data_IF_210993348863
#
_entry.id   IF_210993348863
#
_cell.length_a   1.000
_cell.length_b   1.000
_cell.length_c   1.000
_cell.angle_alpha   90.00
_cell.angle_beta   90.00
_cell.angle_gamma   90.00
#
_symmetry.space_group_name_H-M   'P 1'
#
loop_
_entity.id
_entity.type
_entity.pdbx_description
1 polymer ?
#
# COMPACT_ATOMS: atom_id res chain seq x y z
N UNK A 1 -14.61 9.83 -41.44
CA UNK A 1 -13.86 9.86 -41.33
C UNK A 1 -13.53 10.22 -40.63
N UNK A 2 -13.43 9.93 -40.67
CA UNK A 2 -13.47 10.28 -40.26
C UNK A 2 -13.48 10.65 -39.03
N UNK A 3 -13.39 10.69 -38.53
CA UNK A 3 -13.23 10.48 -37.74
C UNK A 3 -13.22 10.84 -36.52
N UNK A 4 -13.15 10.34 -36.86
CA UNK A 4 -12.89 10.60 -35.97
C UNK A 4 -13.22 10.30 -35.09
N UNK A 5 -13.38 10.24 -35.20
CA UNK A 5 -13.28 10.55 -34.43
C UNK A 5 -13.28 9.68 -33.41
N UNK A 6 -12.91 9.82 -33.65
CA UNK A 6 -13.40 10.20 -32.67
C UNK A 6 -12.80 10.43 -32.37
N UNK A 7 -12.88 10.35 -31.89
CA UNK A 7 -12.41 10.25 -31.61
C UNK A 7 -12.90 10.38 -30.80
N UNK A 8 -13.09 10.26 -30.28
CA UNK A 8 -13.18 10.19 -30.21
C UNK A 8 -13.47 10.10 -29.02
N UNK A 9 -13.65 10.03 -29.20
CA UNK A 9 -13.68 9.50 -28.43
C UNK A 9 -13.34 9.77 -27.86
N UNK A 10 -13.63 9.77 -27.65
CA UNK A 10 -12.67 9.79 -26.67
C UNK A 10 -12.90 10.28 -26.07
N UNK A 11 -13.38 10.51 -25.90
CA UNK A 11 -14.14 10.66 -25.24
C UNK A 11 -14.47 10.57 -24.96
N UNK A 12 -14.47 10.81 -25.21
CA UNK A 12 -15.29 11.02 -23.91
C UNK A 12 -15.23 10.46 -22.91
N UNK A 13 -14.46 10.77 -22.36
CA UNK A 13 -14.33 10.22 -21.34
C UNK A 13 -14.78 11.43 -20.01
N UNK A 14 -15.20 11.77 -19.65
CA UNK A 14 -15.56 12.36 -18.78
C UNK A 14 -15.10 12.09 -17.42
N UNK A 15 -15.20 12.06 -16.98
CA UNK A 15 -15.46 12.15 -15.46
C UNK A 15 -14.72 11.53 -14.93
N UNK A 16 -14.67 11.14 -14.34
CA UNK A 16 -13.38 10.88 -13.27
C UNK A 16 -12.43 11.03 -14.41
N UNK A 17 -12.50 11.95 -15.44
CA UNK A 17 -11.72 11.82 -16.66
C UNK A 17 -10.36 11.83 -15.89
N UNK A 18 -10.42 13.05 -15.10
CA UNK A 18 -9.02 13.61 -14.57
C UNK A 18 -8.15 12.57 -14.00
N UNK A 19 -9.56 11.64 -12.87
CA UNK A 19 -8.41 10.78 -12.67
C UNK A 19 -8.29 9.50 -13.11
N UNK A 20 -8.91 9.31 -14.24
CA UNK A 20 -8.84 8.45 -14.92
C UNK A 20 -7.74 8.71 -16.02
N UNK A 21 -7.33 9.93 -16.46
CA UNK A 21 -6.36 10.05 -17.14
C UNK A 21 -4.77 9.75 -16.36
N UNK A 22 -4.93 10.27 -14.79
CA UNK A 22 -3.92 10.34 -13.94
C UNK A 22 -3.84 8.53 -14.18
N UNK A 23 -4.56 7.99 -14.20
CA UNK A 23 -4.62 6.33 -13.84
C UNK A 23 -4.04 6.02 -15.15
N UNK A 24 -3.72 6.10 -16.20
CA UNK A 24 -2.82 5.88 -17.31
C UNK A 24 -1.45 5.41 -16.97
N UNK A 25 -1.18 6.30 -15.43
CA UNK A 25 -0.11 6.30 -15.43
C UNK A 25 0.11 5.85 -13.70
N UNK A 26 -0.03 4.89 -13.01
CA UNK A 26 -0.11 4.24 -11.20
C UNK A 26 0.74 5.08 -11.19
N UNK A 27 0.51 5.25 -10.06
CA UNK A 27 1.31 5.97 -9.09
C UNK A 27 2.45 5.23 -8.70
N UNK A 28 3.76 5.68 -8.00
CA UNK A 28 4.76 4.38 -8.34
C UNK A 28 5.16 5.08 -7.19
N UNK A 29 5.64 5.02 -5.63
CA UNK A 29 6.44 5.31 -4.33
C UNK A 29 7.26 4.52 -3.95
N UNK A 30 8.49 4.76 -3.61
CA UNK A 30 9.67 4.06 -3.04
C UNK A 30 9.70 4.46 -2.05
N UNK A 31 9.51 3.34 -0.79
CA UNK A 31 9.50 3.61 0.57
C UNK A 31 9.80 2.82 1.39
N UNK A 32 10.34 3.09 2.66
CA UNK A 32 10.57 2.23 3.77
C UNK A 32 9.86 1.66 4.48
N UNK A 33 9.48 0.10 4.49
CA UNK A 33 8.95 -0.31 5.10
C UNK A 33 9.32 -1.58 5.97
N UNK A 34 8.22 -1.56 7.14
CA UNK A 34 8.34 -2.43 8.21
C UNK A 34 7.40 -3.76 8.56
N UNK A 35 7.53 -4.30 9.51
CA UNK A 35 6.25 -5.17 9.86
C UNK A 35 5.72 -5.37 11.24
N UNK A 36 4.34 -5.43 11.02
CA UNK A 36 4.12 -5.63 12.65
C UNK A 36 2.68 -7.03 12.39
N UNK A 37 2.62 -7.00 14.04
CA UNK A 37 1.47 -7.92 14.23
C UNK A 37 0.67 -7.64 14.91
N UNK A 38 -0.37 -8.57 15.54
CA UNK A 38 -1.15 -8.63 16.35
C UNK A 38 -1.20 -8.52 17.79
N UNK A 39 0.19 -9.21 18.23
CA UNK A 39 1.45 -8.98 19.64
C UNK A 39 0.43 -7.73 20.11
N UNK A 40 0.19 -8.46 21.52
CA UNK A 40 -0.73 -7.31 22.60
C UNK A 40 0.23 -6.31 23.13
N UNK A 41 1.98 -6.39 22.69
CA UNK A 41 2.19 -5.41 23.63
C UNK A 41 3.10 -4.61 21.92
N UNK A 42 2.52 -4.59 20.74
CA UNK A 42 2.72 -3.89 19.57
C UNK A 42 1.66 -3.11 19.43
N UNK A 43 0.32 -3.21 19.53
CA UNK A 43 -0.61 -2.89 18.87
C UNK A 43 -1.68 -2.15 19.80
N UNK A 44 -1.48 -2.05 20.97
CA UNK A 44 -2.49 -1.43 21.97
C UNK A 44 -3.41 -2.37 22.55
N UNK A 45 -4.91 -1.35 22.79
CA UNK A 45 -5.64 -2.39 23.62
C UNK A 45 -6.81 -3.08 22.46
N UNK A 46 -6.47 -2.85 21.22
CA UNK A 46 -7.61 -3.44 20.53
C UNK A 46 -6.88 -4.01 19.17
N UNK A 47 -5.87 -5.52 19.54
CA UNK A 47 -4.54 -5.67 18.39
C UNK A 47 -5.52 -6.46 17.61
N UNK A 48 -6.08 -6.60 17.24
CA UNK A 48 -6.94 -7.67 16.04
C UNK A 48 -7.55 -6.25 15.29
N UNK A 49 -7.82 -4.86 16.09
CA UNK A 49 -8.94 -3.64 14.89
C UNK A 49 -7.88 -2.67 14.68
N UNK A 50 -8.15 -2.25 13.28
CA UNK A 50 -7.03 -1.05 12.50
C UNK A 50 -7.74 0.00 12.83
N UNK A 51 -7.01 1.11 12.64
CA UNK A 51 -7.56 2.45 12.92
C UNK A 51 -8.95 2.53 12.14
N UNK A 52 -9.25 1.51 11.03
CA UNK A 52 -10.41 2.31 10.34
C UNK A 52 -11.73 0.94 10.29
N UNK A 53 -11.08 0.43 11.90
CA UNK A 53 -12.06 -0.59 12.12
C UNK A 53 -12.09 -1.96 11.34
N UNK A 54 -11.31 -2.31 10.56
CA UNK A 54 -10.78 -3.29 10.11
C UNK A 54 -10.49 -4.62 11.19
N UNK A 55 -10.46 -5.45 10.52
CA UNK A 55 -9.78 -6.75 11.31
C UNK A 55 -8.65 -6.80 10.63
N UNK A 56 -7.61 -7.05 11.57
CA UNK A 56 -6.52 -7.82 11.09
C UNK A 56 -6.15 -9.35 10.00
N UNK A 57 -5.57 -8.94 9.03
CA UNK A 57 -5.62 -9.96 7.95
C UNK A 57 -4.14 -9.59 6.80
N UNK A 58 -3.90 -10.39 6.46
CA UNK A 58 -2.56 -10.38 5.23
C UNK A 58 -3.11 -9.72 4.39
N UNK A 59 -2.53 -8.38 3.60
CA UNK A 59 -3.39 -7.38 3.21
C UNK A 59 -3.29 -6.25 3.72
N UNK A 60 -3.43 -6.28 4.79
CA UNK A 60 -3.76 -4.71 5.82
C UNK A 60 -1.97 -3.78 5.75
N UNK A 61 -2.50 -3.21 5.52
CA UNK A 61 -1.35 -1.69 5.04
C UNK A 61 -1.85 -0.55 6.34
N UNK A 62 -0.47 -0.24 7.26
CA UNK A 62 -0.55 0.65 8.27
C UNK A 62 0.12 2.04 7.01
N UNK A 63 0.27 3.06 7.54
CA UNK A 63 1.02 4.26 7.00
C UNK A 63 1.23 5.00 7.70
N UNK A 64 2.31 5.88 7.39
CA UNK A 64 2.08 6.90 8.47
C UNK A 64 1.63 7.97 7.99
N UNK A 65 1.24 8.61 8.86
CA UNK A 65 0.00 10.24 8.89
C UNK A 65 0.48 11.13 7.69
N UNK A 66 1.39 11.46 7.06
CA UNK A 66 1.98 12.03 5.96
C UNK A 66 1.10 11.76 5.28
N UNK A 67 1.48 10.18 4.62
CA UNK A 67 0.90 9.58 3.70
C UNK A 67 -0.10 9.70 3.63
N UNK A 68 -1.43 9.68 4.66
CA UNK A 68 -2.43 9.71 4.25
C UNK A 68 -3.22 10.76 2.94
N UNK A 69 -2.42 11.92 2.45
CA UNK A 69 -2.78 12.94 1.55
C UNK A 69 -2.77 12.09 0.49
N UNK A 70 -1.98 11.46 0.10
CA UNK A 70 -1.76 10.60 -1.03
C UNK A 70 -2.02 9.08 -0.80
N UNK A 71 -2.47 8.40 0.05
CA UNK A 71 -2.39 7.07 0.20
C UNK A 71 -3.66 7.12 0.87
N UNK A 72 -5.08 7.57 0.62
CA UNK A 72 -6.22 7.38 1.86
C UNK A 72 -6.38 6.33 2.00
N UNK A 73 -6.68 5.96 3.55
CA UNK A 73 -7.44 5.07 3.76
C UNK A 73 -8.62 4.25 2.24
N UNK A 74 -8.40 2.75 2.26
CA UNK A 74 -8.87 2.53 1.22
C UNK A 74 -8.29 2.42 -0.34
N UNK A 75 -7.28 3.14 0.23
CA UNK A 75 -6.39 3.14 -1.01
C UNK A 75 -5.91 1.52 -1.34
N UNK A 76 -5.95 1.21 -2.59
CA UNK A 76 -5.42 -0.24 -2.94
C UNK A 76 -4.33 -0.21 -3.59
N UNK A 77 -2.75 -1.23 -3.49
CA UNK A 77 -1.75 -0.85 -3.88
C UNK A 77 -1.31 -2.24 -4.13
N UNK A 78 -0.06 -2.58 -4.57
CA UNK A 78 0.81 -3.87 -4.61
C UNK A 78 2.29 -3.18 -4.01
N UNK A 79 2.70 -4.44 -3.90
CA UNK A 79 4.06 -4.12 -3.30
C UNK A 79 5.40 -5.17 -3.93
N UNK A 80 6.41 -4.12 -4.14
CA UNK A 80 7.30 -5.21 -4.48
C UNK A 80 8.49 -4.95 -3.44
N UNK A 81 8.97 -6.02 -3.23
CA UNK A 81 10.51 -6.11 -2.05
C UNK A 81 12.12 -5.70 -2.56
N UNK A 82 12.29 -4.41 -2.54
CA UNK A 82 13.84 -3.89 -2.72
C UNK A 82 14.72 -4.28 -2.01
N UNK A 83 14.68 -5.27 -0.90
CA UNK A 83 15.69 -5.60 -0.18
C UNK A 83 15.37 -4.59 0.91
N UNK A 84 16.17 -5.36 2.16
CA UNK A 84 16.41 -4.42 3.14
C UNK A 84 17.12 -3.52 3.45
N UNK A 85 16.96 -2.26 4.19
CA UNK A 85 17.59 -1.11 4.27
C UNK A 85 18.89 -1.49 3.85
N UNK A 86 19.72 -2.26 4.03
CA UNK A 86 21.56 -2.38 4.01
C UNK A 86 21.12 -3.09 2.37
N UNK A 87 20.46 -3.39 1.85
CA UNK A 87 20.82 -3.68 0.73
C UNK A 87 20.82 -5.25 0.08
N UNK A 88 20.20 -6.28 1.20
CA UNK A 88 19.81 -7.21 0.85
C UNK A 88 18.53 -7.98 0.95
N UNK A 89 18.26 -9.44 0.36
CA UNK A 89 17.33 -9.86 0.15
C UNK A 89 15.58 -9.59 -0.99
N UNK A 90 16.66 -9.12 -1.92
CA UNK A 90 15.61 -8.20 -3.32
C UNK A 90 14.85 -9.36 -3.43
N UNK A 91 13.81 -8.96 -3.39
CA UNK A 91 12.90 -9.69 -3.86
C UNK A 91 12.16 -11.04 -2.67
N UNK A 92 12.75 -10.77 -2.11
CA UNK A 92 12.97 -12.54 -0.95
C UNK A 92 11.17 -12.44 -0.74
N UNK A 93 10.48 -11.43 -0.58
CA UNK A 93 9.00 -11.17 -0.39
C UNK A 93 8.32 -11.22 -1.65
N UNK A 94 8.78 -11.40 -2.82
CA UNK A 94 7.76 -10.72 -3.82
C UNK A 94 7.00 -12.49 -4.39
N UNK A 95 7.48 -13.19 -3.85
CA UNK A 95 6.60 -14.47 -4.13
C UNK A 95 4.77 -14.27 -3.24
N UNK A 96 4.99 -13.81 -2.27
CA UNK A 96 4.07 -13.76 -1.25
C UNK A 96 3.42 -12.79 -1.91
N UNK A 97 4.02 -11.35 -2.01
CA UNK A 97 3.34 -10.17 -2.00
C UNK A 97 2.29 -9.97 -3.16
N UNK A 98 2.88 -10.70 -4.61
CA UNK A 98 2.40 -10.78 -6.00
C UNK A 98 0.82 -11.27 -6.02
N UNK A 99 0.48 -11.66 -5.41
CA UNK A 99 -1.00 -12.17 -5.28
C UNK A 99 -1.74 -11.61 -4.25
N UNK A 100 -1.41 -10.93 -3.53
CA UNK A 100 -1.76 -9.54 -2.44
C UNK A 100 -2.08 -8.53 -3.08
N UNK A 101 -3.24 -7.74 -2.96
CA UNK A 101 -3.64 -6.08 -3.41
C UNK A 101 -3.54 -5.81 -1.65
N UNK A 102 -2.94 -4.50 -1.56
CA UNK A 102 -2.93 -4.38 -0.35
C UNK A 102 -4.23 -3.59 0.31
N UNK A 103 -4.80 -3.31 1.29
CA UNK A 103 -5.40 -1.99 1.36
C UNK A 103 -4.82 -0.82 2.67
N UNK A 104 -5.07 0.07 2.35
CA UNK A 104 -4.45 1.61 3.39
C UNK A 104 -5.65 1.47 4.60
N UNK A 105 -5.29 0.27 5.63
CA UNK A 105 -6.11 0.40 6.38
C UNK A 105 -6.06 0.92 8.59
N UNK A 106 -4.95 1.02 8.09
CA UNK A 106 -4.27 1.44 9.69
C UNK A 106 -3.42 3.01 9.63
N UNK A 107 -2.99 3.16 10.41
CA UNK A 107 -1.80 4.34 10.98
C UNK A 107 -0.86 3.67 11.54
N UNK A 108 0.74 4.39 11.34
CA UNK A 108 1.41 4.42 12.41
C UNK A 108 1.73 5.17 13.14
N UNK A 109 2.35 5.69 13.95
CA UNK A 109 2.81 6.24 15.23
C UNK A 109 3.16 7.38 14.89
N UNK A 110 2.41 8.68 15.34
CA UNK A 110 2.84 10.23 14.49
C UNK A 110 4.10 10.57 14.23
N UNK A 111 5.14 9.95 14.81
CA UNK A 111 6.61 10.02 14.49
C UNK A 111 7.19 9.60 13.33
N UNK A 112 6.42 8.39 12.91
CA UNK A 112 6.77 8.13 11.35
C UNK A 112 6.04 8.84 10.36
N UNK A 113 7.38 8.93 9.42
CA UNK A 113 7.17 10.43 8.13
C UNK A 113 7.73 8.93 7.26
N UNK A 114 7.06 9.09 5.85
CA UNK A 114 7.55 8.17 4.85
C UNK A 114 7.71 7.05 4.68
N UNK A 115 7.07 6.15 5.84
CA UNK A 115 6.81 4.53 6.27
C UNK A 115 5.62 4.13 5.68
N UNK A 116 5.54 2.66 5.58
CA UNK A 116 4.52 2.01 5.32
C UNK A 116 5.04 0.38 6.53
N UNK A 117 4.05 -0.07 7.00
CA UNK A 117 3.70 -1.27 7.72
C UNK A 117 2.86 -2.06 7.41
N UNK A 118 3.37 -3.15 7.26
CA UNK A 118 2.85 -4.63 6.54
C UNK A 118 2.36 -5.55 7.97
N UNK A 119 1.04 -5.78 7.98
CA UNK A 119 0.52 -6.63 8.92
C UNK A 119 1.19 -7.96 8.62
N UNK A 120 1.71 -8.75 9.47
CA UNK A 120 1.89 -10.42 9.51
C UNK A 120 1.32 -11.02 10.31
N UNK A 121 0.55 -12.06 9.52
CA UNK A 121 -0.09 -13.42 11.02
C UNK A 121 0.57 -13.46 12.08
N UNK A 122 2.38 -13.60 12.05
CA UNK A 122 3.14 -14.24 12.92
C UNK A 122 4.21 -13.55 13.02
N UNK A 123 4.63 -13.55 14.35
CA UNK A 123 6.12 -12.58 14.57
C UNK A 123 7.01 -13.05 13.62
N UNK A 124 7.65 -15.14 13.59
CA UNK A 124 8.69 -14.98 13.05
C UNK A 124 9.13 -14.17 11.50
N UNK A 125 7.67 -14.37 10.55
CA UNK A 125 7.65 -13.65 9.67
C UNK A 125 7.90 -12.20 9.77
N UNK A 126 7.05 -11.41 10.44
CA UNK A 126 8.15 -10.08 10.42
C UNK A 126 8.92 -9.85 11.08
N UNK A 127 9.52 -10.56 11.62
CA UNK A 127 11.13 -10.41 11.75
C UNK A 127 11.91 -10.69 11.08
N UNK A 128 11.67 -11.90 9.95
CA UNK A 128 12.22 -12.42 9.03
C UNK A 128 11.98 -10.83 7.86
N UNK A 129 10.97 -10.19 7.72
CA UNK A 129 10.63 -9.09 6.87
C UNK A 129 11.88 -8.06 7.18
N UNK A 130 11.38 -7.36 8.83
CA UNK A 130 12.39 -6.75 8.86
C UNK A 130 11.96 -5.25 8.46
N UNK A 131 13.22 -4.44 8.02
CA UNK A 131 13.09 -2.91 8.16
C UNK A 131 13.25 -3.10 6.16
N UNK A 132 12.89 -3.01 5.35
CA UNK A 132 13.15 -2.91 3.95
C UNK A 132 13.00 -1.72 3.01
N UNK A 133 12.86 -1.65 1.88
CA UNK A 133 12.35 -0.81 1.20
C UNK A 133 11.71 -1.30 -0.04
N UNK A 134 10.16 -0.91 -0.28
CA UNK A 134 9.67 -1.78 -1.17
C UNK A 134 9.01 -0.50 -2.15
N UNK A 135 8.73 -0.91 -3.45
CA UNK A 135 8.15 -0.66 -4.49
C UNK A 135 6.81 -0.63 -4.12
N UNK A 136 5.67 0.47 -4.26
CA UNK A 136 4.51 0.72 -3.82
C UNK A 136 3.98 1.46 -5.10
N UNK A 137 2.84 0.55 -5.13
CA UNK A 137 2.14 1.23 -6.82
C UNK A 137 0.75 1.42 -6.22
N UNK A 138 -0.19 2.04 -7.01
CA UNK A 138 -1.59 2.36 -6.11
C UNK A 138 -2.06 1.60 -7.47
N UNK A 139 -2.88 0.69 -6.89
CA UNK A 139 -3.86 0.11 -7.94
C UNK A 139 -5.40 0.70 -8.15
N UNK A 140 -6.04 1.02 -6.70
CA UNK A 140 -6.93 1.72 -6.99
C UNK A 140 -7.36 2.89 -6.20
N UNK A 141 -7.61 3.94 -6.03
CA UNK A 141 -8.35 4.86 -4.96
C UNK A 141 -9.59 4.58 -4.12
N UNK A 142 -10.08 4.73 -3.30
CA UNK A 142 -10.98 4.45 -2.38
C UNK A 142 -12.32 5.89 -3.31
N UNK A 143 -12.97 5.01 -3.67
CA UNK A 143 -14.17 5.58 -4.35
C UNK A 143 -15.29 7.17 -3.34
#
# INVERSE_FOLDING_TARGET
MRGLLLAISLLAVPWPQALAQSAGKPKVLILEATAYTSGGRETGSTPHITATGARTRLGILAVSRDLLEILPFGTKVRLKDLGTIYGRGKGQFDALFKDIVFVVADVMNARWRKKVDIWFPDRATALRFGRRKVQLEVVAYPE
#
